data_IF_670728122610
#
_entry.id   IF_670728122610
#
_cell.length_a   1.000
_cell.length_b   1.000
_cell.length_c   1.000
_cell.angle_alpha   90.00
_cell.angle_beta   90.00
_cell.angle_gamma   90.00
#
_symmetry.space_group_name_H-M   'P 1'
#
loop_
_entity.id
_entity.type
_entity.pdbx_description
1 polymer ?
#
# COMPACT_ATOMS: atom_id res chain seq x y z
N UNK A 1 -10.33 27.20 15.07
CA UNK A 1 -10.68 26.15 14.96
C UNK A 1 -9.48 25.61 15.32
N UNK A 2 -10.12 24.39 15.95
CA UNK A 2 -9.28 23.64 16.88
C UNK A 2 -8.46 22.68 15.61
N UNK A 3 -7.37 22.35 15.68
CA UNK A 3 -6.55 21.40 14.60
C UNK A 3 -7.32 20.26 14.25
N UNK A 4 -7.82 19.87 12.95
CA UNK A 4 -8.59 18.90 12.50
C UNK A 4 -7.34 17.50 12.71
N UNK A 5 -7.95 16.98 13.59
CA UNK A 5 -7.40 15.63 13.96
C UNK A 5 -7.07 14.69 12.66
N UNK A 6 -7.34 14.71 11.41
CA UNK A 6 -7.16 14.53 10.36
C UNK A 6 -6.34 15.08 9.11
N UNK A 7 -6.00 16.10 9.73
CA UNK A 7 -4.77 16.71 8.77
C UNK A 7 -3.70 15.95 8.65
N UNK A 8 -3.55 15.33 7.19
CA UNK A 8 -2.68 14.43 6.73
C UNK A 8 -1.54 15.25 6.44
N UNK A 9 -0.76 14.28 7.15
CA UNK A 9 0.97 14.82 7.08
C UNK A 9 1.58 13.76 6.83
N UNK A 10 1.54 13.09 5.76
CA UNK A 10 2.06 12.21 5.11
C UNK A 10 3.08 13.27 3.98
N UNK A 11 3.90 12.49 3.32
CA UNK A 11 4.97 13.17 2.51
C UNK A 11 4.60 14.09 1.48
N UNK A 12 3.22 13.57 1.14
CA UNK A 12 3.05 13.88 -0.30
C UNK A 12 2.08 15.49 0.11
N UNK A 13 1.67 15.60 1.28
CA UNK A 13 0.89 17.18 1.83
C UNK A 13 1.67 17.71 3.05
N UNK A 14 3.43 17.06 3.34
CA UNK A 14 4.08 17.91 4.07
C UNK A 14 5.10 17.36 3.76
N UNK A 15 6.13 18.79 3.56
CA UNK A 15 7.48 18.03 3.13
C UNK A 15 8.29 18.47 4.38
N UNK A 16 9.21 17.22 4.42
CA UNK A 16 9.90 16.98 4.97
C UNK A 16 11.42 17.00 5.19
N UNK A 17 11.72 17.76 3.85
CA UNK A 17 13.17 18.24 3.24
C UNK A 17 14.16 17.31 3.37
N UNK A 18 13.59 15.91 2.99
CA UNK A 18 14.60 14.71 2.22
C UNK A 18 13.63 13.74 1.48
N UNK A 19 12.97 14.79 0.04
CA UNK A 19 12.19 13.99 -0.61
C UNK A 19 13.08 13.59 -1.35
N UNK A 20 14.06 14.23 -2.16
CA UNK A 20 15.07 14.29 -2.64
C UNK A 20 15.71 13.03 -3.30
N UNK A 21 16.15 12.78 -0.99
CA UNK A 21 16.58 11.24 -0.56
C UNK A 21 15.84 9.78 -1.03
N UNK A 22 14.42 9.76 -1.26
CA UNK A 22 13.24 9.08 -1.70
C UNK A 22 14.10 8.08 -2.48
N UNK A 23 13.94 6.76 -1.82
CA UNK A 23 14.24 5.56 -2.64
C UNK A 23 13.48 5.43 -3.80
N UNK A 24 13.73 4.10 -4.33
CA UNK A 24 13.20 4.04 -5.38
C UNK A 24 11.27 3.16 -5.08
N UNK A 25 11.94 2.52 -4.13
CA UNK A 25 10.62 1.96 -3.48
C UNK A 25 9.37 3.43 -3.08
N UNK A 26 10.16 4.39 -2.31
CA UNK A 26 9.40 4.99 -1.90
C UNK A 26 8.56 6.24 -2.88
N UNK A 27 9.35 6.05 -3.84
CA UNK A 27 8.61 6.78 -5.20
C UNK A 27 7.92 6.09 -6.11
N UNK A 28 7.90 4.61 -5.98
CA UNK A 28 6.91 3.87 -6.49
C UNK A 28 5.45 4.19 -5.63
N UNK A 29 5.62 4.34 -4.62
CA UNK A 29 4.27 4.24 -3.70
C UNK A 29 3.55 5.87 -3.74
N UNK A 30 4.61 6.69 -3.81
CA UNK A 30 4.08 8.20 -4.33
C UNK A 30 3.30 8.39 -5.50
N UNK A 31 3.99 7.50 -6.45
CA UNK A 31 3.20 7.17 -7.93
C UNK A 31 2.03 6.42 -7.58
N UNK A 32 2.06 5.51 -7.16
CA UNK A 32 0.68 4.39 -7.08
C UNK A 32 -0.52 5.47 -6.29
N UNK A 33 -0.12 5.99 -5.15
CA UNK A 33 -0.95 6.45 -4.07
C UNK A 33 -1.40 7.99 -4.71
N UNK A 34 -0.43 8.86 -5.82
CA UNK A 34 -1.07 9.94 -6.82
C UNK A 34 -1.99 9.19 -8.02
N UNK A 35 -1.57 8.25 -7.79
CA UNK A 35 -2.64 7.55 -9.52
C UNK A 35 -4.20 6.80 -8.90
N UNK A 36 -3.75 6.46 -8.45
CA UNK A 36 -4.85 5.04 -7.78
C UNK A 36 -5.35 5.36 -6.15
N UNK A 37 -4.94 6.22 -5.28
CA UNK A 37 -5.11 6.42 -4.44
C UNK A 37 -4.60 5.54 -3.13
N UNK A 38 -4.21 4.71 -3.24
CA UNK A 38 -3.54 3.95 -2.41
C UNK A 38 -2.32 2.93 -3.15
N UNK A 39 -1.42 2.27 -2.44
CA UNK A 39 -0.39 0.96 -2.96
C UNK A 39 -0.03 -0.16 -1.68
N UNK A 40 -0.49 -1.09 -2.55
CA UNK A 40 0.17 -2.26 -1.32
C UNK A 40 1.51 -2.78 -1.24
N UNK A 41 1.91 -2.74 -0.15
CA UNK A 41 3.07 -3.58 0.14
C UNK A 41 2.87 -4.79 0.72
N UNK A 42 3.66 -5.58 -0.01
CA UNK A 42 3.56 -7.22 0.68
C UNK A 42 5.77 -7.21 1.25
N UNK A 43 4.72 -7.88 2.44
CA UNK A 43 5.90 -8.08 3.44
C UNK A 43 6.52 -9.78 3.55
N UNK A 44 6.86 -10.44 2.93
CA UNK A 44 6.86 -11.92 3.18
C UNK A 44 6.86 -12.19 4.56
N UNK A 45 7.03 -13.86 4.48
CA UNK A 45 7.54 -14.37 6.07
C UNK A 45 8.87 -14.26 5.92
N UNK A 46 9.62 -14.55 7.25
CA UNK A 46 10.77 -14.26 7.73
C UNK A 46 10.93 -15.23 9.09
N UNK A 47 12.09 -15.27 9.45
CA UNK A 47 12.40 -16.13 11.05
C UNK A 47 11.28 -15.86 11.88
N UNK A 48 11.21 -14.05 11.67
CA UNK A 48 10.70 -13.43 13.17
C UNK A 48 9.09 -13.68 13.25
N UNK A 49 8.70 -14.02 12.01
CA UNK A 49 6.85 -13.81 11.94
C UNK A 49 6.19 -14.14 10.63
N UNK A 50 5.09 -14.56 10.32
CA UNK A 50 4.36 -14.35 9.32
C UNK A 50 4.46 -13.52 8.47
N UNK A 51 4.38 -13.76 6.65
CA UNK A 51 4.15 -12.30 5.59
C UNK A 51 2.53 -11.83 6.07
N UNK A 52 2.79 -10.60 5.49
CA UNK A 52 1.75 -9.61 5.80
C UNK A 52 1.33 -8.49 4.48
N UNK A 53 0.34 -8.33 4.52
CA UNK A 53 0.50 -7.53 3.40
C UNK A 53 -0.38 -6.18 4.09
N UNK A 54 -0.18 -4.84 3.81
CA UNK A 54 -1.02 -3.31 4.25
C UNK A 54 -0.82 -2.46 3.02
N UNK A 55 -1.91 -1.83 2.90
CA UNK A 55 -1.52 -0.76 2.61
C UNK A 55 -1.32 0.88 2.65
N UNK A 56 -0.59 1.65 1.95
CA UNK A 56 -0.17 3.07 2.15
C UNK A 56 -1.03 3.86 1.13
N UNK A 57 -1.77 5.07 1.42
CA UNK A 57 -2.30 6.01 0.78
C UNK A 57 -3.59 6.20 1.20
N UNK A 58 -4.52 5.07 1.66
CA UNK A 58 -5.54 5.19 2.28
C UNK A 58 -6.29 6.85 2.86
N UNK A 59 -5.55 7.37 4.27
CA UNK A 59 -5.76 7.70 5.12
C UNK A 59 -5.37 9.36 4.32
N UNK A 60 -4.52 9.44 3.07
CA UNK A 60 -4.13 10.22 2.37
C UNK A 60 -5.74 10.81 1.39
N UNK A 61 -6.15 9.32 0.76
CA UNK A 61 -6.81 9.86 -0.13
C UNK A 61 -8.38 9.97 0.21
N UNK A 62 -8.74 9.32 1.36
CA UNK A 62 -10.25 9.08 1.69
C UNK A 62 -10.35 9.49 3.27
N UNK A 63 -9.43 9.75 3.91
CA UNK A 63 -9.63 9.75 5.29
C UNK A 63 -9.46 8.57 6.09
N UNK A 64 -9.07 7.83 5.53
CA UNK A 64 -9.60 6.49 6.32
C UNK A 64 -8.43 5.41 6.62
N UNK A 65 -8.56 4.36 7.60
CA UNK A 65 -7.52 3.59 8.20
C UNK A 65 -6.94 3.20 6.79
N UNK A 66 -5.92 2.70 6.88
CA UNK A 66 -5.38 1.43 6.30
C UNK A 66 -5.44 0.53 6.54
N UNK A 67 -5.21 -0.72 5.74
CA UNK A 67 -5.84 -2.03 5.83
C UNK A 67 -4.72 -2.83 5.99
N UNK A 68 -4.67 -3.94 6.32
CA UNK A 68 -3.65 -4.74 6.96
C UNK A 68 -4.34 -6.38 7.17
N UNK A 69 -3.64 -7.17 6.29
CA UNK A 69 -3.87 -8.87 6.25
C UNK A 69 -2.78 -9.54 6.50
N UNK A 70 -3.36 -11.03 7.42
CA UNK A 70 -2.20 -11.80 7.50
C UNK A 70 -2.72 -13.08 7.33
N UNK A 71 -1.91 -14.18 7.33
CA UNK A 71 -2.60 -15.65 7.35
C UNK A 71 -2.67 -16.24 6.10
N UNK A 72 -1.91 -15.60 4.58
CA UNK A 72 -2.36 -16.41 3.57
C UNK A 72 -0.62 -15.84 3.15
N UNK A 73 -0.74 -16.41 1.89
CA UNK A 73 0.45 -16.19 1.02
C UNK A 73 0.06 -14.29 1.05
N UNK A 74 1.40 -13.67 0.84
CA UNK A 74 1.23 -12.82 -0.04
C UNK A 74 1.08 -11.95 -1.06
N UNK A 75 0.99 -12.82 -2.35
CA UNK A 75 0.92 -12.92 -3.58
C UNK A 75 -0.86 -12.88 -3.55
N UNK A 76 -1.27 -13.59 -2.75
CA UNK A 76 -2.91 -13.86 -2.80
C UNK A 76 -3.62 -12.66 -2.11
N UNK A 77 -3.19 -12.13 -0.90
CA UNK A 77 -3.24 -10.83 -0.28
C UNK A 77 -3.47 -9.61 -1.41
N UNK A 78 -2.13 -9.97 -2.60
CA UNK A 78 -2.09 -8.25 -3.10
C UNK A 78 -2.88 -8.99 -4.37
N UNK A 79 -3.61 -10.28 -4.49
CA UNK A 79 -4.33 -10.22 -5.92
C UNK A 79 -5.69 -9.40 -6.02
N UNK A 80 -5.66 -9.30 -6.94
CA UNK A 80 -7.26 -8.86 -7.47
C UNK A 80 -7.89 -10.26 -7.75
N UNK A 81 -9.09 -10.24 -7.29
CA UNK A 81 -9.93 -11.30 -7.27
C UNK A 81 -10.73 -11.50 -9.10
N UNK A 82 -10.91 -10.22 -9.92
CA UNK A 82 -11.23 -9.99 -10.66
C UNK A 82 -10.39 -10.43 -11.86
N UNK A 83 -9.41 -11.37 -11.72
CA UNK A 83 -8.00 -11.65 -12.80
C UNK A 83 -8.34 -13.12 -12.67
N UNK A 84 -9.05 -13.66 -12.41
CA UNK A 84 -9.48 -15.41 -12.95
C UNK A 84 -8.89 -15.44 -14.36
N UNK A 85 -7.40 -15.37 -14.58
CA UNK A 85 -6.93 -16.31 -15.72
C UNK A 85 -7.56 -17.40 -15.65
N UNK A 86 -8.53 -18.28 -16.65
CA UNK A 86 -8.58 -19.42 -16.77
C UNK A 86 -7.49 -20.24 -17.54
N UNK A 87 -7.28 -21.16 -16.94
CA UNK A 87 -5.91 -21.48 -17.73
C UNK A 87 -7.06 -22.67 -18.32
N UNK A 88 -5.92 -22.61 -19.77
CA UNK A 88 -6.60 -23.40 -20.81
C UNK A 88 -6.26 -24.92 -20.85
N UNK A 89 -7.90 -25.61 -20.56
CA UNK A 89 -7.39 -27.13 -20.31
C UNK A 89 -6.60 -27.73 -21.77
N UNK A 90 -5.42 -28.90 -21.19
CA UNK A 90 -5.18 -29.50 -22.35
C UNK A 90 -6.13 -30.44 -23.01
N UNK A 91 -6.40 -29.96 -24.49
CA UNK A 91 -6.80 -31.25 -25.57
C UNK A 91 -5.98 -32.08 -25.81
#
# INVERSE_FOLDING_TARGET
MPDDPFQCRCVLCHDYGDRDEADRMDLTIIEHVQQHGWHVVMVPEDEIGPGFAYTIGLAHTHGGPELAMFGLDVHTMHRDPKKTTEQPTPG
#
